data_IF_332904033853
#
_entry.id   IF_332904033853
#
_cell.length_a   1.000
_cell.length_b   1.000
_cell.length_c   1.000
_cell.angle_alpha   90.00
_cell.angle_beta   90.00
_cell.angle_gamma   90.00
#
_symmetry.space_group_name_H-M   'P 1'
#
loop_
_entity.id
_entity.type
_entity.pdbx_description
1 polymer ?
#
# COMPACT_ATOMS: atom_id res chain seq x y z
N UNK A 1 3.20 -7.00 -6.55
CA UNK A 1 3.55 -7.93 -5.73
C UNK A 1 1.94 -7.71 -5.02
N UNK A 2 2.40 -9.44 -4.53
CA UNK A 2 0.51 -9.32 -3.34
C UNK A 2 1.02 -8.95 -2.20
N UNK A 3 0.31 -7.61 -2.30
CA UNK A 3 0.39 -6.95 -0.38
C UNK A 3 -0.60 -7.60 0.51
N UNK A 4 -0.47 -7.57 1.81
CA UNK A 4 -1.37 -8.82 2.67
C UNK A 4 -1.68 -7.61 3.47
N UNK A 5 -1.28 -6.15 3.34
CA UNK A 5 -2.18 -5.58 4.81
C UNK A 5 -2.57 -4.29 3.38
N UNK A 6 -2.21 -4.19 2.67
CA UNK A 6 -2.63 -2.69 1.49
C UNK A 6 -2.81 -3.12 0.28
N UNK A 7 -3.67 -2.60 0.02
CA UNK A 7 -4.23 -2.60 -1.85
C UNK A 7 -3.55 -1.06 -2.46
N UNK A 8 -2.36 -1.32 -3.35
CA UNK A 8 -2.19 -0.16 -4.42
C UNK A 8 -3.20 -0.63 -5.90
N UNK A 9 -3.75 0.99 -5.92
CA UNK A 9 -4.70 0.96 -7.42
C UNK A 9 -4.08 2.23 -8.28
N UNK A 10 -3.76 2.27 -8.96
CA UNK A 10 -3.74 3.04 -10.19
C UNK A 10 -4.38 3.74 -10.94
N UNK A 11 -4.47 4.93 -11.02
CA UNK A 11 -5.76 5.53 -11.73
C UNK A 11 -5.44 6.65 -12.41
N UNK A 12 -5.35 6.69 -13.70
CA UNK A 12 -4.11 7.72 -14.52
C UNK A 12 -3.39 7.73 -13.89
N UNK A 13 -2.67 9.14 -13.49
CA UNK A 13 -1.81 9.26 -12.95
C UNK A 13 -1.79 9.90 -11.33
N UNK A 14 -2.32 9.04 -10.69
CA UNK A 14 -2.68 8.66 -9.69
C UNK A 14 -2.62 7.51 -9.26
N UNK A 15 -1.83 7.38 -8.10
CA UNK A 15 -1.22 5.99 -6.93
C UNK A 15 -2.44 6.08 -5.79
N UNK A 16 -3.34 5.64 -5.27
CA UNK A 16 -4.40 5.12 -4.27
C UNK A 16 -3.84 4.43 -3.54
N UNK A 17 -3.54 4.78 -1.98
CA UNK A 17 -3.01 3.27 -1.56
C UNK A 17 -4.28 2.90 -0.45
N UNK A 18 -4.67 1.82 -0.14
CA UNK A 18 -5.43 1.53 0.82
C UNK A 18 -5.24 1.41 2.14
N UNK A 19 -5.10 0.79 3.13
CA UNK A 19 -4.99 0.11 4.08
C UNK A 19 -5.81 -1.06 4.22
N UNK A 20 -6.04 -2.20 3.62
CA UNK A 20 -6.77 -3.35 4.06
C UNK A 20 -6.42 -4.42 4.96
N UNK A 21 -6.44 -3.68 6.80
CA UNK A 21 -6.28 -4.54 7.53
C UNK A 21 -7.68 -4.37 8.26
N UNK A 22 -8.99 -4.97 8.26
CA UNK A 22 -10.18 -4.64 8.21
C UNK A 22 -10.08 -5.93 10.03
N UNK A 23 -9.11 -6.95 9.98
CA UNK A 23 -9.32 -7.37 11.43
C UNK A 23 -8.61 -6.66 12.99
N UNK A 24 -7.68 -5.76 12.37
CA UNK A 24 -7.32 -5.09 13.39
C UNK A 24 -7.69 -3.51 13.02
N UNK A 25 -9.22 -2.92 12.26
CA UNK A 25 -9.52 -2.33 12.38
C UNK A 25 -8.37 -0.86 11.61
N UNK A 26 -7.55 -1.30 10.49
CA UNK A 26 -6.51 -0.27 9.98
C UNK A 26 -5.48 -0.31 10.90
N UNK A 27 -5.37 -0.79 12.03
CA UNK A 27 -4.08 -0.49 12.92
C UNK A 27 -3.20 -0.87 12.70
N UNK A 28 -2.18 0.01 12.20
CA UNK A 28 -0.66 -0.06 11.38
C UNK A 28 0.07 -0.74 12.48
N UNK A 29 0.89 -2.20 11.86
CA UNK A 29 2.20 -2.81 11.92
C UNK A 29 3.34 -2.68 11.60
N UNK A 30 4.18 -3.17 12.01
CA UNK A 30 5.45 -3.13 11.33
C UNK A 30 5.44 -3.66 9.81
N UNK A 31 4.65 -4.92 9.82
CA UNK A 31 4.52 -5.21 8.06
C UNK A 31 3.86 -3.84 6.89
N UNK A 32 2.47 -3.42 7.52
CA UNK A 32 1.54 -2.87 6.78
C UNK A 32 2.91 -1.73 6.36
N UNK A 33 3.53 -0.99 7.63
CA UNK A 33 4.43 0.21 7.49
C UNK A 33 5.55 0.05 6.24
N UNK A 34 6.17 -1.38 6.66
CA UNK A 34 7.06 -1.61 5.12
C UNK A 34 6.06 -1.79 3.97
N UNK A 35 5.10 -2.70 3.68
CA UNK A 35 4.44 -2.42 2.63
C UNK A 35 3.64 -1.32 2.12
N UNK A 36 3.60 -0.34 2.94
CA UNK A 36 3.30 0.85 2.70
C UNK A 36 4.75 1.89 1.76
N UNK A 37 5.68 1.66 2.50
CA UNK A 37 7.28 2.00 1.67
C UNK A 37 6.86 1.08 0.77
N UNK A 38 6.82 0.20 0.25
CA UNK A 38 7.58 -0.41 -1.22
C UNK A 38 6.78 0.00 -1.95
N UNK A 39 5.50 0.31 -1.80
CA UNK A 39 4.38 0.60 -2.79
C UNK A 39 4.29 2.42 -2.98
N UNK A 40 5.29 2.84 -2.42
CA UNK A 40 5.59 4.40 -2.65
C UNK A 40 6.50 4.18 -3.55
N UNK A 41 7.80 3.49 -2.98
CA UNK A 41 8.81 3.61 -4.02
C UNK A 41 8.26 2.93 -5.20
N UNK A 42 7.24 1.75 -5.61
CA UNK A 42 6.96 1.13 -6.82
C UNK A 42 6.31 2.55 -7.42
N UNK A 43 5.37 3.17 -6.97
CA UNK A 43 5.35 4.55 -7.76
C UNK A 43 6.00 5.30 -7.80
N UNK A 44 6.91 5.72 -7.32
CA UNK A 44 8.17 6.11 -7.59
C UNK A 44 9.10 5.55 -9.31
N UNK A 45 9.18 4.99 -8.86
CA UNK A 45 10.19 3.63 -10.28
C UNK A 45 9.22 3.68 -11.19
N UNK A 46 7.92 3.70 -11.52
CA UNK A 46 6.87 3.61 -12.46
C UNK A 46 6.85 5.56 -13.07
N UNK A 47 8.01 5.82 -13.16
CA UNK A 47 7.51 7.58 -13.71
C UNK A 47 8.31 7.27 -15.08
#
# INVERSE_FOLDING_TARGET
>A
MEYENVILEKQDNIGILYINRPKAMNALNTATVREISKAIDEVKEND
#
